data_IF_680390678067
#
_entry.id   IF_680390678067
#
_cell.length_a   1.000
_cell.length_b   1.000
_cell.length_c   1.000
_cell.angle_alpha   90.00
_cell.angle_beta   90.00
_cell.angle_gamma   90.00
#
_symmetry.space_group_name_H-M   'P 1'
#
loop_
_entity.id
_entity.type
_entity.pdbx_description
1 polymer ?
#
# COMPACT_ATOMS: atom_id res chain seq x y z
N UNK A 1 40.51 23.99 -10.44
CA UNK A 1 40.51 22.43 -10.05
C UNK A 1 40.13 22.32 -8.38
N UNK A 2 39.04 23.11 -8.29
CA UNK A 2 38.59 22.71 -6.52
C UNK A 2 37.12 22.34 -6.35
N UNK A 3 36.45 21.48 -7.00
CA UNK A 3 35.19 21.42 -6.73
C UNK A 3 34.61 19.49 -6.28
N UNK A 4 36.25 18.96 -6.27
CA UNK A 4 35.84 17.43 -5.95
C UNK A 4 36.17 17.19 -4.49
N UNK A 5 36.36 17.67 -4.01
CA UNK A 5 37.12 18.17 -2.15
C UNK A 5 35.82 17.91 -1.20
N UNK A 6 35.07 18.88 -1.39
CA UNK A 6 33.61 19.36 -0.47
C UNK A 6 32.82 18.14 -0.17
N UNK A 7 32.33 17.41 -1.85
CA UNK A 7 31.42 16.44 -1.66
C UNK A 7 31.85 15.57 -0.72
N UNK A 8 33.06 15.17 -0.91
CA UNK A 8 33.81 13.63 -0.42
C UNK A 8 34.05 14.33 1.20
N UNK A 9 34.58 15.83 1.41
CA UNK A 9 34.19 15.90 3.12
C UNK A 9 32.58 15.86 3.80
N UNK A 10 31.49 16.28 2.99
CA UNK A 10 30.31 16.12 3.44
C UNK A 10 29.66 14.75 3.21
N UNK A 11 30.14 13.17 2.38
CA UNK A 11 30.15 12.14 2.94
C UNK A 11 30.93 11.29 3.87
N UNK A 12 31.90 11.97 4.38
CA UNK A 12 33.01 11.01 5.09
C UNK A 12 32.61 12.13 6.49
N UNK A 13 31.40 13.11 6.63
CA UNK A 13 31.14 13.67 7.95
C UNK A 13 30.24 12.93 8.21
N UNK A 14 29.00 12.80 7.14
CA UNK A 14 27.79 11.50 7.87
C UNK A 14 27.90 10.42 7.41
N UNK A 15 28.90 10.07 7.14
CA UNK A 15 29.33 8.59 7.37
C UNK A 15 30.08 8.44 9.32
N UNK A 16 30.63 9.47 9.44
CA UNK A 16 31.16 9.22 10.93
C UNK A 16 30.03 9.50 11.76
N UNK A 17 29.02 10.69 11.78
CA UNK A 17 28.19 10.89 12.61
C UNK A 17 26.92 10.30 12.76
N UNK A 18 26.85 9.46 11.47
CA UNK A 18 26.06 8.16 11.53
C UNK A 18 25.41 7.76 12.77
N UNK A 19 26.75 6.75 13.51
CA UNK A 19 26.48 5.59 14.53
C UNK A 19 26.17 6.37 15.63
N UNK A 20 26.52 7.82 15.96
CA UNK A 20 25.27 8.65 17.07
C UNK A 20 23.96 8.77 17.26
N UNK A 21 23.12 7.96 15.59
CA UNK A 21 21.61 7.92 15.79
C UNK A 21 21.59 6.21 15.95
N UNK A 22 22.40 5.79 16.21
CA UNK A 22 22.18 3.93 16.07
C UNK A 22 22.06 3.46 17.43
N UNK A 23 21.04 2.74 17.88
CA UNK A 23 20.95 2.25 19.50
C UNK A 23 21.02 0.85 19.02
N UNK A 24 21.38 -0.02 19.98
CA UNK A 24 21.23 -1.83 20.00
C UNK A 24 22.02 -2.46 19.27
N UNK A 25 21.06 -3.57 18.62
CA UNK A 25 21.78 -4.30 17.55
C UNK A 25 21.91 -3.21 16.08
N UNK A 26 21.87 -2.37 15.98
CA UNK A 26 22.10 -1.38 14.88
C UNK A 26 23.55 -0.83 15.14
N UNK A 27 23.98 -0.44 15.98
CA UNK A 27 24.97 0.38 17.02
C UNK A 27 26.08 -0.99 16.89
N UNK A 28 25.55 -2.20 17.36
CA UNK A 28 26.40 -3.22 17.16
C UNK A 28 26.89 -3.65 15.56
N UNK A 29 25.98 -3.66 14.79
CA UNK A 29 26.28 -4.45 13.01
C UNK A 29 27.05 -2.85 12.57
N UNK A 30 27.13 -1.98 12.93
CA UNK A 30 27.82 -0.50 12.41
C UNK A 30 29.52 -0.96 12.88
N UNK A 31 29.70 -1.31 13.97
CA UNK A 31 30.96 -1.13 15.03
C UNK A 31 31.37 -2.60 14.75
N UNK A 32 30.43 -3.38 13.97
CA UNK A 32 31.34 -4.72 13.66
C UNK A 32 31.47 -4.89 11.91
N UNK A 33 31.25 -3.34 11.32
CA UNK A 33 32.31 -3.68 10.33
C UNK A 33 33.61 -3.58 9.81
N UNK A 34 34.40 -3.88 9.01
CA UNK A 34 35.24 -4.01 8.32
C UNK A 34 35.76 -2.87 8.33
N UNK A 35 37.39 -2.19 8.62
CA UNK A 35 37.99 -0.62 8.74
C UNK A 35 38.01 0.12 7.37
N UNK A 36 37.44 0.57 6.92
CA UNK A 36 37.57 1.60 5.42
C UNK A 36 36.68 0.80 4.61
N UNK A 37 35.90 -0.05 5.27
CA UNK A 37 34.78 -0.80 4.14
C UNK A 37 33.57 0.31 3.57
N UNK A 38 33.54 1.20 3.88
CA UNK A 38 31.96 2.41 3.61
C UNK A 38 33.40 3.51 2.82
N UNK A 39 32.68 3.86 1.77
CA UNK A 39 33.34 4.40 1.11
C UNK A 39 32.30 5.72 0.72
N UNK A 40 31.45 5.84 1.21
CA UNK A 40 30.19 6.76 0.94
C UNK A 40 28.98 6.47 1.70
N UNK A 41 28.30 7.58 1.83
CA UNK A 41 27.17 7.99 2.89
C UNK A 41 26.00 6.97 2.15
N UNK A 42 25.41 7.26 0.76
CA UNK A 42 25.05 6.51 0.23
C UNK A 42 25.25 4.64 0.37
N UNK A 43 26.40 4.54 -0.29
CA UNK A 43 26.50 2.82 0.54
C UNK A 43 26.69 2.36 1.62
N UNK A 44 26.82 3.08 2.85
CA UNK A 44 26.30 3.04 4.11
C UNK A 44 24.70 2.49 4.32
N UNK A 45 24.17 3.86 3.63
CA UNK A 45 22.46 3.71 3.47
C UNK A 45 22.14 2.24 3.04
N UNK A 46 22.95 2.15 2.00
CA UNK A 46 22.06 0.87 1.31
C UNK A 46 22.66 -0.03 1.96
N UNK A 47 23.85 -0.65 3.08
CA UNK A 47 23.98 -1.89 3.95
C UNK A 47 23.40 -1.96 4.74
N UNK A 48 22.79 -0.54 5.50
CA UNK A 48 22.26 -0.47 6.66
C UNK A 48 20.74 -0.65 6.09
N UNK A 49 20.26 -0.34 5.13
CA UNK A 49 19.08 -0.91 4.54
C UNK A 49 18.93 -2.50 4.33
N UNK A 50 20.11 -2.86 3.70
CA UNK A 50 20.27 -4.61 3.84
C UNK A 50 20.18 -5.35 5.10
N UNK A 51 20.62 -4.94 6.33
CA UNK A 51 20.70 -5.62 6.85
C UNK A 51 19.25 -5.04 7.61
N UNK A 52 18.81 -3.71 7.96
CA UNK A 52 17.71 -3.53 8.87
C UNK A 52 16.43 -3.68 8.25
N UNK A 53 16.40 -2.81 6.93
CA UNK A 53 15.44 -2.70 6.04
C UNK A 53 15.04 -3.94 5.30
N UNK A 54 14.39 -5.44 6.43
CA UNK A 54 13.90 -6.10 5.72
C UNK A 54 12.78 -5.98 4.25
N UNK A 55 13.15 -5.21 2.87
CA UNK A 55 11.96 -5.10 2.17
C UNK A 55 11.17 -6.25 1.97
N UNK A 56 11.73 -8.05 2.74
CA UNK A 56 10.98 -8.97 2.62
C UNK A 56 10.20 -9.19 4.00
N UNK A 57 10.37 -8.35 5.27
CA UNK A 57 9.80 -9.00 6.21
C UNK A 57 8.95 -8.02 6.58
N UNK A 58 8.67 -6.99 5.95
CA UNK A 58 7.07 -6.13 6.06
C UNK A 58 5.94 -6.56 4.37
N UNK A 59 6.98 -7.09 3.83
CA UNK A 59 5.88 -7.48 2.24
C UNK A 59 4.82 -8.60 2.87
N UNK A 60 3.44 -8.32 2.84
CA UNK A 60 2.53 -8.80 3.05
C UNK A 60 2.10 -10.08 2.35
N UNK A 61 2.00 -11.64 2.64
CA UNK A 61 1.82 -12.39 1.34
C UNK A 61 0.99 -12.30 0.65
N UNK A 62 0.29 -13.33 -0.36
CA UNK A 62 -0.73 -13.44 -0.88
C UNK A 62 -2.17 -14.03 -0.34
N UNK A 63 -1.17 -14.73 0.95
CA UNK A 63 -2.46 -15.04 1.73
C UNK A 63 -3.26 -13.92 2.63
N UNK A 64 -2.04 -13.31 2.86
CA UNK A 64 -3.03 -12.22 3.58
C UNK A 64 -4.08 -11.45 3.10
N UNK A 65 -3.90 -11.04 1.49
CA UNK A 65 -5.32 -10.48 1.01
C UNK A 65 -6.36 -11.38 0.83
N UNK A 66 -6.54 -12.92 1.10
CA UNK A 66 -7.39 -13.75 1.64
C UNK A 66 -8.59 -13.50 2.83
N UNK A 67 -7.41 -12.56 3.35
CA UNK A 67 -7.95 -12.15 4.72
C UNK A 67 -8.81 -10.95 4.72
N UNK A 68 -8.98 -10.03 3.61
CA UNK A 68 -9.26 -8.96 3.56
C UNK A 68 -10.97 -8.77 3.19
N UNK A 69 -11.36 -8.83 4.40
CA UNK A 69 -13.13 -8.65 3.93
C UNK A 69 -13.93 -7.55 4.49
N UNK A 70 -14.78 -6.95 3.26
CA UNK A 70 -15.78 -6.02 3.45
C UNK A 70 -16.62 -5.93 4.89
N UNK A 71 -16.31 -4.61 5.72
CA UNK A 71 -17.06 -4.64 6.80
C UNK A 71 -18.42 -4.50 6.85
N UNK A 72 -19.31 -4.30 7.51
CA UNK A 72 -20.65 -4.38 7.80
C UNK A 72 -20.87 -2.90 7.59
N UNK A 73 -19.95 -1.90 7.64
CA UNK A 73 -20.46 -0.79 7.95
C UNK A 73 -19.50 0.13 6.67
N UNK A 74 -18.62 -1.18 6.22
CA UNK A 74 -17.79 -0.53 4.97
C UNK A 74 -18.73 -0.75 3.92
N UNK A 75 -18.63 1.33 3.06
CA UNK A 75 -19.44 0.80 1.79
C UNK A 75 -18.34 0.46 0.82
N UNK A 76 -18.61 -0.14 -0.48
CA UNK A 76 -17.96 -0.64 -1.01
C UNK A 76 -16.91 0.08 -1.79
N UNK A 77 -16.74 1.68 -2.06
CA UNK A 77 -15.60 2.38 -2.13
C UNK A 77 -14.43 2.48 -1.36
N UNK A 78 -14.78 2.48 0.11
CA UNK A 78 -13.80 2.34 1.07
C UNK A 78 -13.32 1.23 1.38
N UNK A 79 -14.19 0.31 0.98
CA UNK A 79 -13.41 -1.21 0.67
C UNK A 79 -12.69 -1.33 -0.83
N UNK A 80 -12.78 -1.02 -1.65
CA UNK A 80 -12.08 -0.59 -2.48
C UNK A 80 -10.26 -0.33 -2.29
N UNK A 81 -10.76 1.12 -1.62
CA UNK A 81 -9.59 1.79 -1.34
C UNK A 81 -8.41 0.92 -0.12
N UNK A 82 -9.37 0.34 0.50
CA UNK A 82 -8.52 -0.32 1.93
C UNK A 82 -7.61 -2.04 0.95
N UNK A 83 -8.46 -2.54 -0.12
CA UNK A 83 -8.06 -3.48 -0.45
C UNK A 83 -6.66 -3.29 -1.21
N UNK A 84 -6.82 -1.87 -2.07
CA UNK A 84 -5.77 -1.34 -2.77
C UNK A 84 -4.50 -0.94 -2.37
N UNK A 85 -4.60 -0.11 -0.91
CA UNK A 85 -3.50 -0.17 0.08
C UNK A 85 -2.98 -1.50 0.70
N UNK A 86 -3.89 -2.05 0.71
CA UNK A 86 -3.58 -3.41 1.25
C UNK A 86 -2.52 -4.35 0.31
N UNK A 87 -3.27 -4.05 -0.71
CA UNK A 87 -2.73 -4.79 -2.47
C UNK A 87 -1.39 -4.30 -2.64
N UNK A 88 -1.27 -2.80 -2.21
CA UNK A 88 0.04 -2.69 -2.54
C UNK A 88 1.20 -2.95 -1.86
N UNK A 89 1.06 -3.70 -0.57
CA UNK A 89 1.76 -4.05 0.19
C UNK A 89 2.38 -5.38 0.00
N UNK A 90 1.78 -5.88 -1.02
CA UNK A 90 2.10 -7.57 -1.60
C UNK A 90 3.54 -7.05 -2.63
N UNK A 91 4.52 -8.14 -2.59
CA UNK A 91 5.47 -8.36 -3.22
C UNK A 91 5.68 -8.87 -4.85
N UNK A 92 4.84 -9.76 -4.73
CA UNK A 92 4.47 -10.76 -5.62
C UNK A 92 3.03 -11.13 -6.28
N UNK A 93 2.59 -10.29 -6.53
CA UNK A 93 1.19 -9.66 -7.28
C UNK A 93 0.61 -10.64 -8.42
N UNK A 94 -0.16 -11.90 -8.14
CA UNK A 94 -0.58 -12.49 -9.18
C UNK A 94 -1.92 -11.86 -9.45
N UNK A 95 -2.06 -11.52 -10.73
CA UNK A 95 -3.40 -10.79 -10.76
C UNK A 95 -4.88 -12.12 -10.52
N UNK A 96 -4.83 -13.40 -11.08
CA UNK A 96 -5.60 -13.85 -10.50
C UNK A 96 -6.17 -14.19 -8.88
N UNK A 97 -4.91 -14.18 -8.52
CA UNK A 97 -5.09 -13.80 -6.98
C UNK A 97 -5.42 -12.98 -6.27
N UNK A 98 -5.35 -11.57 -7.10
CA UNK A 98 -6.00 -10.39 -6.66
C UNK A 98 -7.13 -10.26 -6.61
N UNK A 99 -7.49 -11.10 -7.63
CA UNK A 99 -8.80 -11.20 -8.28
C UNK A 99 -9.95 -11.95 -7.74
N UNK A 100 -9.42 -12.99 -7.14
CA UNK A 100 -10.04 -13.98 -6.37
C UNK A 100 -10.05 -13.51 -5.05
N UNK A 101 -8.81 -12.66 -4.26
CA UNK A 101 -9.31 -12.29 -3.25
C UNK A 101 -10.34 -10.79 -2.96
N UNK A 102 -10.06 -10.18 -4.05
CA UNK A 102 -11.15 -9.09 -4.01
C UNK A 102 -12.42 -9.63 -3.92
N UNK A 103 -13.24 -10.58 -5.20
CA UNK A 103 -14.36 -11.24 -4.87
C UNK A 103 -14.83 -12.08 -3.67
N UNK A 104 -13.67 -12.76 -2.91
CA UNK A 104 -13.91 -13.51 -1.85
C UNK A 104 -13.96 -12.42 -0.22
N UNK A 105 -13.61 -11.20 -0.88
CA UNK A 105 -13.42 -10.64 0.45
C UNK A 105 -14.72 -9.44 -0.08
N UNK A 106 -15.77 -9.05 -0.88
CA UNK A 106 -16.75 -9.22 -1.19
C UNK A 106 -18.02 -9.18 0.31
N UNK A 107 -18.77 -8.42 0.50
CA UNK A 107 -19.97 -9.14 1.08
C UNK A 107 -20.99 -9.44 -0.12
N UNK A 108 -22.13 -10.45 0.68
CA UNK A 108 -23.09 -10.67 -0.04
C UNK A 108 -24.42 -9.36 -0.75
N UNK A 109 -24.06 -8.93 -1.86
CA UNK A 109 -24.62 -7.91 -2.89
C UNK A 109 -24.24 -7.98 -3.93
N UNK A 110 -25.08 -6.93 -5.00
CA UNK A 110 -25.18 -7.34 -6.31
C UNK A 110 -23.77 -7.33 -7.04
N UNK A 111 -23.05 -6.54 -6.62
CA UNK A 111 -21.44 -6.90 -7.52
C UNK A 111 -21.06 -8.13 -7.15
N UNK A 112 -20.99 -9.15 -5.77
CA UNK A 112 -21.15 -9.76 -5.56
C UNK A 112 -21.54 -10.96 -6.85
N UNK A 113 -22.66 -11.15 -6.78
CA UNK A 113 -23.72 -12.11 -7.78
C UNK A 113 -23.33 -11.86 -9.05
N UNK A 114 -23.01 -10.16 -9.13
CA UNK A 114 -22.33 -10.30 -10.48
C UNK A 114 -21.11 -10.96 -11.00
N UNK A 115 -20.26 -11.05 -10.26
CA UNK A 115 -19.25 -11.64 -10.49
C UNK A 115 -19.19 -13.13 -10.73
N UNK A 116 -19.94 -13.51 -9.45
CA UNK A 116 -19.95 -15.15 -9.46
C UNK A 116 -20.88 -15.39 -10.90
N UNK A 117 -21.92 -14.51 -11.55
CA UNK A 117 -22.64 -14.98 -12.21
C UNK A 117 -21.67 -15.05 -13.59
N UNK A 118 -20.63 -13.35 -13.85
CA UNK A 118 -20.03 -13.00 -14.91
C UNK A 118 -18.73 -12.73 -14.35
N UNK A 119 -17.56 -13.95 -14.11
CA UNK A 119 -16.51 -13.70 -13.99
C UNK A 119 -15.55 -12.50 -14.36
N UNK A 120 -15.20 -11.36 -13.70
CA UNK A 120 -14.40 -10.32 -15.12
C UNK A 120 -13.34 -11.18 -14.81
N UNK A 121 -12.83 -10.99 -16.08
CA UNK A 121 -11.25 -11.52 -17.18
C UNK A 121 -9.83 -10.82 -16.97
N UNK A 122 -9.88 -9.70 -15.99
CA UNK A 122 -8.87 -8.75 -15.92
C UNK A 122 -9.30 -8.19 -14.54
N UNK A 123 -7.99 -7.35 -14.03
CA UNK A 123 -7.86 -7.10 -13.06
C UNK A 123 -8.45 -5.33 -13.37
N UNK A 124 -8.46 -4.78 -14.32
CA UNK A 124 -8.74 -3.68 -14.76
C UNK A 124 -10.66 -4.09 -15.26
N UNK A 125 -11.04 -4.53 -16.25
CA UNK A 125 -12.72 -4.95 -16.00
C UNK A 125 -13.35 -4.96 -14.34
N UNK A 126 -12.72 -5.69 -13.57
CA UNK A 126 -12.80 -5.96 -12.54
C UNK A 126 -13.48 -4.58 -11.52
N UNK A 127 -12.26 -3.78 -11.60
CA UNK A 127 -11.94 -2.51 -11.04
C UNK A 127 -13.15 -1.46 -12.25
N UNK A 128 -13.03 -1.74 -13.18
CA UNK A 128 -14.09 -1.00 -13.52
C UNK A 128 -15.68 -1.09 -13.57
N UNK A 129 -16.12 -2.07 -13.46
CA UNK A 129 -17.60 -2.59 -13.03
C UNK A 129 -17.29 -2.43 -11.36
N UNK A 130 -16.20 -2.64 -10.36
CA UNK A 130 -16.61 -1.80 -8.85
C UNK A 130 -16.75 -0.45 -8.85
N UNK A 131 -16.27 0.32 -9.75
CA UNK A 131 -16.22 1.96 -9.83
C UNK A 131 -17.21 2.11 -10.31
N UNK A 132 -18.18 1.52 -11.48
CA UNK A 132 -19.58 1.53 -11.53
C UNK A 132 -20.86 1.31 -10.90
N UNK A 133 -20.13 -0.06 -10.07
CA UNK A 133 -21.35 0.13 -8.99
C UNK A 133 -21.09 0.99 -7.84
N UNK A 134 -19.73 0.96 -7.22
CA UNK A 134 -19.36 2.22 -5.94
C UNK A 134 -20.31 3.73 -6.31
N UNK A 135 -20.25 4.16 -7.39
CA UNK A 135 -20.49 5.37 -8.51
C UNK A 135 -22.46 5.14 -8.18
N UNK A 136 -23.24 4.34 -8.81
CA UNK A 136 -24.08 4.15 -8.88
C UNK A 136 -25.29 3.92 -7.63
N UNK A 137 -23.81 3.33 -6.34
CA UNK A 137 -24.74 3.58 -5.04
C UNK A 137 -24.85 4.43 -4.48
N UNK A 138 -23.60 4.80 -4.52
CA UNK A 138 -23.61 6.57 -3.81
C UNK A 138 -24.30 7.64 -4.60
N UNK A 139 -24.71 7.52 -6.22
CA UNK A 139 -25.96 8.28 -6.46
C UNK A 139 -27.66 8.16 -6.08
N UNK A 140 -27.53 6.97 -5.62
CA UNK A 140 -29.02 6.25 -5.64
C UNK A 140 -29.28 7.04 -4.15
N UNK A 141 -27.65 6.74 -3.47
CA UNK A 141 -27.94 7.60 -1.72
C UNK A 141 -28.48 8.99 -1.60
N UNK A 142 -27.83 10.06 -2.30
CA UNK A 142 -28.21 10.74 -2.85
C UNK A 142 -29.83 11.73 -3.02
N UNK A 143 -29.66 10.63 -4.51
CA UNK A 143 -30.93 10.79 -4.51
C UNK A 143 -32.24 11.02 -3.79
N UNK A 144 -32.22 9.44 -3.01
CA UNK A 144 -32.94 8.73 -1.93
C UNK A 144 -33.11 10.04 -0.85
N UNK A 145 -31.95 10.61 -0.24
CA UNK A 145 -31.79 11.63 0.74
C UNK A 145 -32.42 13.19 0.11
N UNK A 146 -32.29 13.23 -1.85
CA UNK A 146 -33.01 14.47 -1.96
C UNK A 146 -34.68 14.34 -2.23
N UNK A 147 -35.10 13.17 -2.64
CA UNK A 147 -36.38 12.78 -2.41
C UNK A 147 -37.13 12.43 -1.12
N UNK A 148 -36.10 12.69 0.29
CA UNK A 148 -36.99 12.86 1.59
C UNK A 148 -36.91 13.85 1.95
N UNK A 149 -36.39 15.11 1.68
CA UNK A 149 -36.32 16.64 1.91
C UNK A 149 -37.65 17.25 1.56
N UNK A 150 -38.77 17.57 2.78
CA UNK A 150 -39.88 18.01 2.45
C UNK A 150 -39.94 18.89 1.16
N UNK A 151 -40.68 18.99 0.14
CA UNK A 151 -41.15 20.15 -0.09
C UNK A 151 -41.62 21.24 0.23
N UNK A 152 -41.22 21.75 1.17
CA UNK A 152 -41.55 23.28 1.93
C UNK A 152 -40.27 23.75 1.54
N UNK A 153 -40.39 24.93 0.32
CA UNK A 153 -41.58 26.37 0.55
C UNK A 153 -40.95 26.80 -0.63
N UNK A 154 -41.73 26.59 -1.67
CA UNK A 154 -41.19 27.59 -2.88
C UNK A 154 -42.51 28.98 -2.27
N UNK A 155 -41.76 30.45 -2.57
CA UNK A 155 -42.72 31.43 -2.07
C UNK A 155 -43.30 31.67 -3.36
#
# INVERSE_FOLDING_TARGET
>A
MTQMHLQKAADAVRCKTFPMFLEGRARQWFQGLPPRSIRSFTQLARLFSAQFVSSRAFSKSTAHLMTIQQRAEESLREYMVRFNNESLQVRDRDDKVVMAAFINGLRKQRLYTEFVERPPKSVREMLDRAHERANAVEANRLKGEQEKLPRSSRP
#
